data_IF_099492857422
#
_entry.id   IF_099492857422
#
_cell.length_a   1.000
_cell.length_b   1.000
_cell.length_c   1.000
_cell.angle_alpha   90.00
_cell.angle_beta   90.00
_cell.angle_gamma   90.00
#
_symmetry.space_group_name_H-M   'P 1'
#
loop_
_entity.id
_entity.type
_entity.pdbx_description
1 polymer ?
#
# COMPACT_ATOMS: atom_id res chain seq x y z
N UNK A 1 -18.14 -1.70 -7.21
CA UNK A 1 -18.45 -2.39 -6.38
C UNK A 1 -20.15 -2.24 -5.53
N UNK A 2 -20.63 -0.90 -5.83
CA UNK A 2 -21.96 -1.10 -5.98
C UNK A 2 -22.88 -1.97 -6.60
N UNK A 3 -22.90 -1.95 -7.54
CA UNK A 3 -23.67 -3.12 -8.55
C UNK A 3 -23.40 -4.83 -7.61
N UNK A 4 -22.46 -5.28 -7.37
CA UNK A 4 -22.61 -6.45 -6.57
C UNK A 4 -23.12 -6.26 -4.92
N UNK A 5 -23.07 -5.36 -4.69
CA UNK A 5 -24.36 -5.49 -3.36
C UNK A 5 -25.62 -5.15 -3.37
N UNK A 6 -25.40 -4.51 -4.65
CA UNK A 6 -27.17 -4.25 -4.80
C UNK A 6 -28.08 -6.00 -5.66
N UNK A 7 -26.95 -6.81 -5.36
CA UNK A 7 -27.59 -7.86 -5.55
C UNK A 7 -27.93 -8.92 -4.63
N UNK A 8 -27.32 -8.23 -3.00
CA UNK A 8 -28.02 -8.76 -2.13
C UNK A 8 -27.23 -10.00 -1.90
N UNK A 9 -25.95 -10.57 -1.46
CA UNK A 9 -25.39 -11.66 -2.08
C UNK A 9 -25.38 -12.29 -0.55
N UNK A 10 -25.79 -11.50 0.44
CA UNK A 10 -26.15 -11.94 1.52
C UNK A 10 -27.29 -13.35 1.87
N UNK A 11 -28.42 -13.12 0.83
CA UNK A 11 -29.35 -13.81 1.07
C UNK A 11 -28.90 -15.23 0.25
N UNK A 12 -28.05 -15.18 -0.42
CA UNK A 12 -27.02 -16.72 -1.37
C UNK A 12 -26.15 -17.11 -0.62
N UNK A 13 -25.03 -16.54 0.50
CA UNK A 13 -24.12 -16.85 1.27
C UNK A 13 -24.71 -16.41 2.44
N UNK A 14 -24.79 -17.26 3.34
CA UNK A 14 -24.82 -16.65 4.89
C UNK A 14 -23.35 -16.22 5.44
N UNK A 15 -22.29 -17.03 4.61
CA UNK A 15 -21.29 -15.73 5.28
C UNK A 15 -20.70 -14.47 4.92
N UNK A 16 -21.51 -13.90 3.77
CA UNK A 16 -21.53 -12.59 2.79
C UNK A 16 -22.62 -11.45 4.52
N UNK A 17 -21.37 -10.73 4.75
CA UNK A 17 -22.28 -9.52 5.78
C UNK A 17 -23.42 -9.07 4.67
N UNK A 18 -24.75 -8.83 5.32
CA UNK A 18 -25.78 -8.11 5.30
C UNK A 18 -25.52 -6.67 5.63
N UNK A 19 -25.10 -6.56 4.11
CA UNK A 19 -24.15 -4.51 4.07
C UNK A 19 -24.73 -4.07 2.77
N UNK A 20 -25.66 -3.43 2.76
CA UNK A 20 -26.39 -2.96 1.25
C UNK A 20 -24.84 -1.49 0.98
N UNK A 21 -25.19 -1.34 0.81
CA UNK A 21 -23.58 -0.21 -0.12
C UNK A 21 -24.30 1.30 0.49
N UNK A 22 -23.35 1.78 1.10
CA UNK A 22 -23.98 3.23 2.41
C UNK A 22 -23.47 4.00 1.43
N UNK A 23 -23.95 5.27 0.12
CA UNK A 23 -23.92 6.15 -0.26
C UNK A 23 -23.28 7.57 0.59
N UNK A 24 -23.74 7.70 1.65
CA UNK A 24 -23.49 8.62 2.91
C UNK A 24 -21.99 8.53 3.47
N UNK A 25 -21.26 7.69 3.22
CA UNK A 25 -19.92 6.67 3.87
C UNK A 25 -19.01 7.15 2.79
N UNK A 26 -19.44 6.69 0.82
CA UNK A 26 -18.57 7.30 0.01
C UNK A 26 -18.60 8.59 -0.19
N UNK A 27 -19.74 9.82 0.16
CA UNK A 27 -19.39 11.37 0.15
C UNK A 27 -18.95 11.86 1.18
N UNK A 28 -18.89 10.88 2.85
CA UNK A 28 -18.27 11.37 3.68
C UNK A 28 -16.39 11.17 3.57
N UNK A 29 -15.94 9.85 2.98
CA UNK A 29 -14.82 9.83 2.41
C UNK A 29 -14.04 11.00 0.92
N UNK A 30 -15.50 11.33 0.05
CA UNK A 30 -14.70 12.01 -1.20
C UNK A 30 -14.93 13.33 -0.84
N UNK A 31 -15.58 14.28 0.54
CA UNK A 31 -15.34 15.41 0.61
C UNK A 31 -14.63 15.66 1.94
N UNK A 32 -13.98 17.03 2.30
CA UNK A 32 -13.22 17.56 3.59
C UNK A 32 -12.34 17.23 3.48
N UNK A 33 -12.03 17.92 4.85
CA UNK A 33 -10.29 17.55 4.84
C UNK A 33 -10.17 16.84 5.86
N UNK A 34 -8.64 15.87 5.67
CA UNK A 34 -8.60 14.31 6.36
C UNK A 34 -7.50 14.44 7.33
N UNK A 35 -7.37 13.82 7.98
CA UNK A 35 -5.82 13.41 8.89
C UNK A 35 -5.22 12.22 8.23
N UNK A 36 -4.10 12.07 7.27
CA UNK A 36 -3.68 11.08 6.99
C UNK A 36 -2.71 10.78 7.62
N UNK A 37 -2.34 9.25 7.99
CA UNK A 37 -1.21 8.39 8.82
C UNK A 37 -0.60 8.04 7.57
N UNK A 38 0.75 8.34 7.65
CA UNK A 38 1.64 7.67 6.27
C UNK A 38 2.87 6.95 7.05
N UNK A 39 2.89 5.46 6.99
CA UNK A 39 3.57 4.86 7.77
C UNK A 39 5.44 5.76 7.50
N UNK A 40 5.94 5.50 8.61
CA UNK A 40 7.20 6.19 8.77
C UNK A 40 8.01 5.81 10.16
N UNK A 41 9.25 5.29 10.15
CA UNK A 41 10.24 4.97 10.63
C UNK A 41 11.39 5.88 10.76
N UNK A 42 12.04 5.70 11.88
CA UNK A 42 13.25 6.84 12.12
C UNK A 42 13.13 8.67 11.49
N UNK A 43 11.79 8.63 11.16
CA UNK A 43 11.74 9.79 10.35
C UNK A 43 11.44 9.70 8.73
N UNK A 44 11.78 8.26 8.45
CA UNK A 44 11.35 8.47 6.55
C UNK A 44 9.84 8.00 6.40
N UNK A 45 9.23 8.75 5.72
CA UNK A 45 8.01 8.45 5.12
C UNK A 45 7.78 7.38 4.19
N UNK A 46 7.45 6.27 4.88
CA UNK A 46 7.17 5.01 3.55
C UNK A 46 8.06 3.79 4.22
N UNK A 47 9.01 3.98 5.09
CA UNK A 47 9.71 2.88 5.82
C UNK A 47 9.04 2.49 7.11
N UNK A 48 8.39 0.80 7.25
CA UNK A 48 8.44 0.46 7.99
C UNK A 48 8.98 -0.11 8.89
N UNK A 49 10.26 0.00 9.20
CA UNK A 49 11.40 -0.27 9.86
C UNK A 49 12.26 -1.65 9.73
N UNK A 50 11.81 -2.27 8.74
CA UNK A 50 12.08 -3.17 8.11
C UNK A 50 12.49 -3.39 6.75
N UNK A 51 11.72 -3.03 5.51
CA UNK A 51 12.46 -2.86 4.64
C UNK A 51 12.52 -1.31 3.82
N UNK A 52 13.85 -1.10 3.02
CA UNK A 52 13.54 0.49 2.55
C UNK A 52 12.71 0.06 1.23
N UNK A 53 11.36 1.17 1.27
CA UNK A 53 11.05 1.17 -0.10
C UNK A 53 12.43 1.32 -1.22
N UNK A 54 12.08 0.99 -2.32
CA UNK A 54 12.65 1.66 -4.00
C UNK A 54 12.67 3.23 -4.15
N UNK A 55 14.00 3.42 -4.19
CA UNK A 55 13.85 5.23 -4.45
C UNK A 55 12.22 5.35 -5.40
N UNK A 56 12.14 5.09 -6.57
CA UNK A 56 10.60 5.38 -7.15
C UNK A 56 9.33 5.40 -6.07
N UNK A 57 9.24 4.57 -5.14
CA UNK A 57 8.23 4.50 -4.29
C UNK A 57 8.55 5.45 -3.47
N UNK A 58 9.58 5.71 -2.91
CA UNK A 58 9.60 6.73 -1.88
C UNK A 58 9.61 7.94 -2.61
N UNK A 59 9.78 8.40 -3.58
CA UNK A 59 8.96 9.54 -4.33
C UNK A 59 8.01 9.79 -4.79
N UNK A 60 7.03 8.43 -5.08
CA UNK A 60 5.80 8.25 -5.11
C UNK A 60 4.53 8.94 -3.82
N UNK A 61 5.36 8.31 -2.51
CA UNK A 61 4.94 9.11 -1.61
C UNK A 61 5.34 10.38 -1.07
N UNK A 62 6.28 10.85 -1.42
CA UNK A 62 6.75 12.39 -1.33
C UNK A 62 5.74 13.00 -1.92
N UNK A 63 5.40 12.65 -3.31
CA UNK A 63 3.99 13.22 -4.43
C UNK A 63 3.17 13.42 -3.64
N UNK A 64 2.69 12.08 -3.10
CA UNK A 64 1.02 11.89 -2.40
C UNK A 64 1.00 12.90 -1.12
N UNK A 65 1.70 12.57 -0.24
CA UNK A 65 2.02 13.86 0.74
C UNK A 65 2.11 15.29 0.70
N UNK A 66 2.77 15.75 -0.78
CA UNK A 66 2.67 17.23 -1.40
C UNK A 66 1.22 17.34 -2.12
N UNK A 67 0.90 16.37 -2.54
CA UNK A 67 -0.36 17.12 -3.37
C UNK A 67 -1.43 16.90 -2.04
N UNK A 68 -1.70 16.22 -1.00
CA UNK A 68 -2.50 15.75 0.19
C UNK A 68 -2.45 17.24 0.79
N UNK A 69 -1.03 17.85 1.06
CA UNK A 69 -0.95 19.14 1.93
C UNK A 69 -1.15 20.07 1.30
N UNK A 70 -0.95 20.06 -0.06
CA UNK A 70 -1.37 21.40 -0.92
C UNK A 70 -3.12 21.45 -1.26
N UNK A 71 -4.16 20.66 -0.89
CA UNK A 71 -5.19 20.25 -0.99
C UNK A 71 -5.78 20.17 0.56
N UNK A 72 -4.63 20.99 1.76
CA UNK A 72 -5.15 21.68 2.53
C UNK A 72 -5.78 20.17 3.84
N UNK A 73 -4.89 18.56 3.43
CA UNK A 73 -4.96 17.52 4.12
C UNK A 73 -3.85 17.89 5.03
N UNK A 74 -4.25 16.89 6.02
CA UNK A 74 -3.10 16.73 7.02
C UNK A 74 -2.49 15.67 7.15
N UNK A 75 -0.95 15.49 6.76
CA UNK A 75 -0.57 14.26 7.05
C UNK A 75 0.50 13.91 8.27
N UNK A 76 0.22 13.53 9.05
CA UNK A 76 1.06 12.90 9.90
C UNK A 76 1.75 12.00 9.78
N UNK A 77 3.15 11.59 10.50
CA UNK A 77 3.73 10.10 10.80
C UNK A 77 3.21 9.02 11.61
N UNK A 78 2.49 8.42 11.08
CA UNK A 78 2.39 7.00 11.32
C UNK A 78 3.26 5.94 11.78
N UNK A 79 3.79 5.39 13.00
CA UNK A 79 4.54 4.34 13.42
C UNK A 79 3.64 2.95 13.46
N UNK A 80 3.82 2.21 12.53
CA UNK A 80 3.03 1.15 12.71
C UNK A 80 3.47 0.05 13.94
N UNK A 81 2.22 -0.58 15.12
CA UNK A 81 2.53 -0.81 16.07
C UNK A 81 3.07 -2.54 15.82
N UNK A 82 4.44 -2.53 16.27
CA UNK A 82 4.54 -4.21 15.80
C UNK A 82 4.50 -4.69 14.39
N UNK A 83 5.34 -4.07 13.83
CA UNK A 83 4.78 -4.03 12.13
C UNK A 83 5.57 -5.36 11.76
N UNK A 84 7.05 -5.74 12.09
CA UNK A 84 7.35 -7.24 12.17
C UNK A 84 6.89 -7.97 12.86
N UNK A 85 6.58 -8.34 13.45
CA UNK A 85 5.27 -9.40 14.22
C UNK A 85 4.40 -9.32 13.84
N UNK A 86 3.57 -8.34 13.46
CA UNK A 86 2.80 -8.94 12.69
C UNK A 86 2.99 -9.46 11.17
N UNK A 87 4.53 -9.25 10.41
CA UNK A 87 4.42 -9.89 9.12
C UNK A 87 4.99 -11.22 9.39
N UNK A 88 5.83 -11.05 10.39
CA UNK A 88 6.11 -12.24 10.83
C UNK A 88 4.74 -13.79 11.50
N UNK A 89 4.18 -13.41 11.90
CA UNK A 89 2.70 -14.21 12.18
C UNK A 89 1.75 -14.26 10.92
N UNK A 90 1.71 -13.46 10.17
CA UNK A 90 0.80 -13.93 9.13
C UNK A 90 1.78 -14.70 8.25
N UNK A 91 2.53 -14.63 7.99
CA UNK A 91 3.78 -15.49 6.76
C UNK A 91 3.70 -16.99 7.85
N UNK A 92 3.89 -16.94 8.67
CA UNK A 92 3.79 -18.62 9.37
C UNK A 92 2.18 -18.74 9.26
N UNK A 93 1.23 -18.46 9.41
CA UNK A 93 -0.18 -19.01 8.82
C UNK A 93 -0.32 -19.24 7.00
N UNK A 94 0.28 -18.65 6.70
CA UNK A 94 0.47 -18.77 4.82
C UNK A 94 1.22 -19.48 4.82
N UNK A 95 2.61 -19.70 5.70
CA UNK A 95 3.56 -21.04 5.49
C UNK A 95 2.86 -22.47 6.33
N UNK A 96 1.76 -22.44 6.56
CA UNK A 96 1.40 -23.31 7.64
C UNK A 96 1.17 -24.89 7.45
N UNK A 97 1.16 -24.65 6.21
CA UNK A 97 0.55 -26.25 4.97
C UNK A 97 1.92 -26.55 4.08
N UNK A 98 3.11 -25.63 4.38
CA UNK A 98 4.49 -26.43 3.71
C UNK A 98 4.64 -25.76 2.74
N UNK A 99 3.90 -24.71 2.52
CA UNK A 99 4.21 -23.69 0.93
C UNK A 99 4.91 -24.69 -0.23
N UNK A 100 3.95 -25.71 -0.15
CA UNK A 100 3.56 -26.51 -1.68
C UNK A 100 3.52 -25.08 -2.35
N UNK A 101 4.32 -25.47 -4.26
CA UNK A 101 4.37 -23.79 -4.50
C UNK A 101 2.89 -23.29 -5.28
N UNK A 102 2.14 -22.77 -4.50
CA UNK A 102 1.64 -21.59 -5.05
C UNK A 102 2.12 -20.54 -6.10
N UNK A 103 2.54 -20.62 -7.14
CA UNK A 103 2.97 -19.29 -7.86
C UNK A 103 1.79 -18.58 -7.62
N UNK A 104 1.97 -17.50 -7.41
CA UNK A 104 1.16 -16.47 -7.18
C UNK A 104 1.76 -14.70 -7.45
N UNK A 105 1.30 -14.37 -8.49
CA UNK A 105 1.39 -13.01 -8.92
C UNK A 105 0.08 -12.34 -8.26
N UNK A 106 0.78 -11.44 -6.87
CA UNK A 106 0.22 -10.35 -6.21
C UNK A 106 1.07 -8.84 -6.35
N UNK A 107 0.14 -7.98 -6.82
CA UNK A 107 0.91 -6.75 -6.52
C UNK A 107 0.41 -5.96 -5.17
N UNK A 108 1.19 -4.91 -5.00
CA UNK A 108 1.50 -3.94 -3.94
C UNK A 108 2.70 -4.26 -2.77
N UNK A 109 3.66 -3.38 -3.37
CA UNK A 109 5.00 -3.88 -3.59
C UNK A 109 6.05 -2.60 -2.85
N UNK A 110 7.19 -2.69 -2.07
CA UNK A 110 8.32 -2.02 -1.81
C UNK A 110 8.68 -1.14 -3.43
N UNK A 111 8.39 -1.92 -4.64
CA UNK A 111 9.25 -1.53 -5.87
C UNK A 111 8.11 -1.66 -6.86
N UNK A 112 8.67 -1.03 -8.03
CA UNK A 112 7.96 -0.86 -9.34
C UNK A 112 8.28 -1.82 -10.27
N UNK A 113 7.08 -2.98 -10.41
CA UNK A 113 6.83 -4.05 -11.13
C UNK A 113 8.63 -4.94 -10.91
N UNK A 114 8.71 -5.59 -9.79
CA UNK A 114 9.57 -6.88 -9.43
C UNK A 114 9.97 -7.81 -10.81
N UNK A 115 11.28 -7.60 -11.27
CA UNK A 115 11.71 -8.91 -12.42
C UNK A 115 11.01 -10.28 -11.92
N UNK A 116 10.80 -10.89 -12.98
CA UNK A 116 10.24 -12.53 -12.87
C UNK A 116 11.10 -13.14 -11.80
N UNK A 117 10.33 -13.92 -11.01
CA UNK A 117 10.84 -14.65 -9.78
C UNK A 117 11.65 -14.34 -8.26
N UNK A 118 11.94 -13.02 -8.94
CA UNK A 118 12.48 -11.94 -7.68
C UNK A 118 11.85 -11.34 -6.68
N UNK A 119 10.43 -11.71 -6.39
CA UNK A 119 9.65 -11.00 -5.57
C UNK A 119 10.01 -11.47 -3.59
N UNK A 120 10.59 -10.40 -3.13
CA UNK A 120 11.00 -11.04 -1.89
C UNK A 120 10.10 -10.51 -0.86
N UNK A 121 9.56 -9.38 -0.47
CA UNK A 121 8.95 -9.07 0.62
C UNK A 121 7.17 -8.29 0.51
N UNK A 122 6.65 -9.03 1.03
CA UNK A 122 4.95 -8.44 1.22
C UNK A 122 5.04 -7.67 2.35
N UNK A 123 5.17 -7.52 3.40
CA UNK A 123 4.73 -6.80 4.67
C UNK A 123 4.19 -5.67 4.64
N UNK A 124 4.25 -5.28 3.30
CA UNK A 124 3.11 -4.01 3.14
C UNK A 124 1.72 -4.03 2.79
N UNK A 125 1.48 -5.38 2.49
CA UNK A 125 0.15 -5.87 2.23
C UNK A 125 -0.37 -6.82 2.86
N UNK A 126 0.49 -7.84 3.66
CA UNK A 126 0.30 -8.80 4.27
C UNK A 126 -0.17 -8.41 5.76
N UNK A 127 0.30 -7.43 6.08
CA UNK A 127 -0.20 -6.97 7.60
C UNK A 127 -1.68 -6.36 7.18
N UNK A 128 -1.81 -5.87 6.49
CA UNK A 128 -3.52 -5.25 6.01
C UNK A 128 -4.27 -6.74 5.72
N UNK A 129 -4.27 -7.78 4.94
CA UNK A 129 -4.71 -8.99 5.22
C UNK A 129 -5.13 -9.59 6.56
N UNK A 130 -3.71 -9.78 7.44
CA UNK A 130 -3.96 -9.80 9.14
C UNK A 130 -4.79 -8.99 9.82
N UNK A 131 -5.29 -7.84 9.23
CA UNK A 131 -5.90 -6.86 9.85
C UNK A 131 -7.53 -7.06 9.18
N UNK A 132 -7.80 -7.50 8.53
CA UNK A 132 -8.99 -7.57 7.77
C UNK A 132 -9.54 -6.24 7.30
N UNK A 133 -8.07 -5.60 7.03
CA UNK A 133 -9.06 -3.79 6.74
C UNK A 133 -8.83 -3.53 4.86
N UNK A 134 -9.70 -3.01 4.06
CA UNK A 134 -9.95 -2.92 3.16
C UNK A 134 -8.72 -1.94 2.69
N UNK A 135 -8.00 -2.09 1.24
CA UNK A 135 -7.35 -1.11 0.93
C UNK A 135 -7.81 -1.00 -0.65
N UNK A 136 -7.10 0.23 -1.32
CA UNK A 136 -7.15 0.50 -2.78
C UNK A 136 -5.42 1.03 -2.94
N UNK A 137 -5.56 1.00 -4.40
CA UNK A 137 -3.99 1.29 -4.87
C UNK A 137 -4.27 1.86 -6.01
N UNK A 138 -3.53 3.55 -6.00
CA UNK A 138 -3.49 4.29 -7.01
C UNK A 138 -2.12 4.18 -7.63
N UNK A 139 -2.04 4.63 -9.31
CA UNK A 139 -0.95 5.17 -9.90
C UNK A 139 -1.01 6.04 -9.57
N UNK A 140 0.74 6.50 -9.40
CA UNK A 140 1.08 8.25 -9.17
C UNK A 140 2.20 8.62 -9.74
N UNK A 141 2.85 7.69 -9.75
CA UNK A 141 4.08 8.35 -11.13
C UNK A 141 4.46 7.04 -12.10
N UNK A 142 5.63 7.46 -12.43
CA UNK A 142 6.48 6.10 -13.30
C UNK A 142 7.72 6.53 -12.88
N UNK A 143 8.75 5.40 -12.75
CA UNK A 143 10.14 4.93 -12.25
C UNK A 143 10.80 6.08 -13.28
N UNK A 144 11.59 6.80 -12.41
CA UNK A 144 12.44 8.00 -13.34
C UNK A 144 13.61 7.61 -12.83
N UNK A 145 15.10 7.38 -13.87
CA UNK A 145 16.02 6.55 -13.31
C UNK A 145 17.37 7.74 -13.30
N UNK A 146 16.45 9.08 -13.54
CA UNK A 146 17.23 9.76 -13.52
C UNK A 146 17.40 10.44 -12.08
N UNK A 147 16.42 10.33 -11.67
CA UNK A 147 15.36 10.75 -10.24
C UNK A 147 15.81 9.96 -9.37
N UNK A 148 15.52 8.33 -9.55
CA UNK A 148 15.21 7.54 -8.42
C UNK A 148 16.63 7.01 -8.32
N UNK A 149 17.73 7.52 -7.73
CA UNK A 149 19.08 7.13 -7.62
C UNK A 149 18.74 6.49 -6.03
N UNK A 150 19.64 5.04 -6.33
CA UNK A 150 19.93 4.70 -4.69
C UNK A 150 20.84 5.28 -3.98
N UNK A 151 20.26 5.69 -2.25
CA UNK A 151 21.28 5.85 -1.62
C UNK A 151 22.29 5.42 -1.14
N UNK A 152 23.20 5.19 -1.70
CA UNK A 152 24.39 4.31 -1.19
C UNK A 152 25.03 4.34 0.23
N UNK A 153 24.14 5.14 0.86
CA UNK A 153 24.55 5.38 2.79
C UNK A 153 23.51 5.28 3.06
N UNK A 154 22.51 4.63 2.84
CA UNK A 154 21.22 3.95 3.15
C UNK A 154 22.32 2.32 4.01
N UNK A 155 22.33 2.69 5.82
CA UNK A 155 22.52 1.00 6.39
C UNK A 155 21.34 0.21 6.67
N UNK A 156 21.37 -1.06 5.91
CA UNK A 156 20.35 -1.63 5.50
C UNK A 156 20.18 -2.47 6.83
N UNK A 157 18.83 -2.79 7.35
CA UNK A 157 18.30 -3.08 9.04
C UNK A 157 18.33 -4.57 9.23
N UNK A 158 18.70 -5.01 7.69
CA UNK A 158 19.02 -7.18 7.93
C UNK A 158 18.87 -7.45 6.35
N UNK A 159 19.45 -8.54 6.38
CA UNK A 159 19.98 -9.22 4.72
C UNK A 159 18.59 -9.26 4.04
N UNK A 160 17.48 -9.64 4.40
CA UNK A 160 16.24 -9.43 3.63
C UNK A 160 16.26 -7.75 2.94
N UNK A 161 16.10 -6.87 3.87
CA UNK A 161 15.99 -5.47 3.64
C UNK A 161 17.53 -5.16 2.62
N UNK A 162 18.79 -5.56 2.65
CA UNK A 162 19.44 -5.88 1.80
C UNK A 162 19.70 -5.75 0.38
N UNK A 163 18.91 -7.41 0.18
CA UNK A 163 19.00 -8.05 -0.84
C UNK A 163 17.87 -7.32 -1.30
N UNK A 164 16.66 -7.02 -0.69
CA UNK A 164 15.71 -5.78 -1.88
C UNK A 164 16.20 -4.71 -2.04
N UNK A 165 16.78 -4.05 -1.31
CA UNK A 165 17.24 -2.81 -1.77
C UNK A 165 18.26 -2.51 -3.00
N UNK A 166 19.40 -3.77 -2.48
CA UNK A 166 20.71 -3.98 -3.72
C UNK A 166 19.49 -4.78 -5.15
N UNK A 167 18.49 -5.08 -5.34
CA UNK A 167 17.84 -5.46 -6.39
C UNK A 167 17.06 -4.79 -7.19
N UNK A 168 16.81 -3.46 -6.68
CA UNK A 168 16.73 -2.30 -7.65
C UNK A 168 17.83 -1.76 -8.78
N UNK A 169 17.18 -1.73 -9.61
CA UNK A 169 18.37 -1.37 -10.95
C UNK A 169 17.20 0.14 -11.77
N UNK A 170 18.20 0.96 -11.45
CA UNK A 170 17.10 2.08 -12.46
C UNK A 170 16.88 2.02 -14.03
N UNK A 171 18.39 1.24 -13.99
CA UNK A 171 17.45 0.86 -16.13
C UNK A 171 16.97 -0.21 -16.31
N UNK A 172 16.56 -0.84 -15.51
CA UNK A 172 15.74 -1.86 -15.35
C UNK A 172 14.11 -1.73 -15.37
N UNK A 173 14.03 -0.94 -14.38
CA UNK A 173 13.15 -0.53 -13.99
C UNK A 173 12.34 1.09 -14.34
N UNK A 174 13.19 2.09 -15.26
CA UNK A 174 13.23 2.87 -15.58
C UNK A 174 11.72 2.90 -16.33
N UNK A 175 10.79 4.06 -16.51
CA UNK A 175 9.47 3.77 -16.79
C UNK A 175 8.26 3.22 -16.43
N UNK A 176 8.64 2.04 -15.39
CA UNK A 176 7.83 1.35 -14.66
C UNK A 176 6.62 2.12 -13.89
N UNK A 177 5.32 1.35 -13.33
CA UNK A 177 4.88 2.50 -12.80
C UNK A 177 4.68 2.24 -11.35
N UNK A 178 4.79 3.33 -10.64
CA UNK A 178 4.50 3.57 -8.68
C UNK A 178 3.10 3.51 -8.85
N UNK A 179 2.81 2.59 -7.92
CA UNK A 179 1.26 2.53 -7.17
C UNK A 179 1.27 2.81 -5.50
N UNK A 180 0.77 3.48 -5.10
CA UNK A 180 0.69 4.18 -3.51
C UNK A 180 -0.86 3.40 -3.23
N UNK A 181 -0.51 2.30 -1.81
CA UNK A 181 -1.83 1.82 -1.15
C UNK A 181 -2.27 2.77 -0.39
N UNK A 182 -4.00 2.79 -0.40
CA UNK A 182 -4.29 3.33 0.81
C UNK A 182 -5.10 2.27 1.29
N UNK A 183 -5.22 2.43 2.77
CA UNK A 183 -5.60 1.75 3.50
C UNK A 183 -6.47 2.59 4.74
N UNK A 184 -8.09 1.71 4.68
CA UNK A 184 -9.08 1.92 5.63
C UNK A 184 -9.35 0.92 6.59
N UNK A 185 -10.06 1.37 7.41
CA UNK A 185 -10.65 0.35 8.42
C UNK A 185 -11.74 -0.85 8.35
N UNK A 186 -11.79 -1.71 8.92
CA UNK A 186 -12.64 -2.48 8.29
C UNK A 186 -14.14 -2.30 8.10
N UNK A 187 -14.96 -2.63 7.54
CA UNK A 187 -16.19 -2.35 6.94
C UNK A 187 -16.05 -1.00 6.36
N UNK A 188 -15.07 -0.51 5.65
CA UNK A 188 -15.21 1.23 5.32
C UNK A 188 -14.94 1.28 3.85
N UNK A 189 -15.17 0.23 3.12
CA UNK A 189 -14.49 0.44 1.45
C UNK A 189 -15.03 1.84 1.09
N UNK A 190 -16.35 1.84 0.99
CA UNK A 190 -17.13 3.15 0.85
C UNK A 190 -16.89 4.24 0.53
N UNK A 191 -15.97 4.26 1.85
CA UNK A 191 -15.41 5.40 2.64
C UNK A 191 -13.99 5.53 2.16
N UNK A 192 -13.52 4.23 1.70
CA UNK A 192 -11.62 4.31 1.59
C UNK A 192 -12.22 4.28 -0.12
N UNK A 193 -13.17 3.96 -0.82
CA UNK A 193 -13.16 4.65 -2.10
C UNK A 193 -13.63 6.02 -2.87
N UNK A 194 -14.70 6.92 -1.69
CA UNK A 194 -14.64 8.03 -1.95
C UNK A 194 -13.18 8.94 -1.47
N UNK A 195 -12.50 8.57 -0.34
CA UNK A 195 -11.50 8.86 0.05
C UNK A 195 -9.90 8.82 -1.66
N UNK A 196 -10.48 7.70 -2.31
CA UNK A 196 -9.67 7.11 -3.17
C UNK A 196 -9.22 8.43 -4.21
N UNK A 197 -11.16 8.70 -4.71
CA UNK A 197 -11.03 9.76 -6.16
C UNK A 197 -10.68 10.72 -5.89
N UNK A 198 -10.89 11.49 -4.32
CA UNK A 198 -10.43 12.39 -3.77
C UNK A 198 -9.09 13.04 -3.52
N UNK A 199 -7.82 11.99 -3.58
CA UNK A 199 -6.89 11.71 -3.52
C UNK A 199 -6.28 11.87 -5.14
N UNK A 200 -6.79 10.51 -5.53
CA UNK A 200 -6.99 10.54 -7.27
C UNK A 200 -6.96 12.34 -7.53
N UNK A 201 -7.91 12.80 -7.56
CA UNK A 201 -8.18 14.11 -8.38
C UNK A 201 -7.10 15.14 -7.57
N UNK A 202 -6.53 15.26 -6.18
CA UNK A 202 -5.36 15.94 -5.70
C UNK A 202 -3.94 15.57 -6.06
N UNK A 203 -3.85 14.40 -7.18
CA UNK A 203 -2.64 14.04 -7.54
C UNK A 203 -2.75 15.00 -9.06
N UNK A 204 -4.17 14.86 -9.55
CA UNK A 204 -3.83 15.49 -11.03
C UNK A 204 -4.37 17.43 -10.60
N UNK A 205 -4.12 17.70 -9.56
CA UNK A 205 -4.57 19.53 -9.85
C UNK A 205 -3.02 20.41 -9.42
#
# INVERSE_FOLDING_TARGET
>A
MQPVLQQEPWKYDPKSIDMPWRETRYLEGKTGKKVFGVIATDGIFGFDGTIMPHPPILRGIQQVITALRKAGHIVVQWQPYKHKYAADLIEKIFSADGAAPAKRIIASTPHSAVKHDDYKYYGYTEVINLLDWPATTIPVTFTDKEKDIKNMQYKCMNDLDKETYEAYDPDIYDGGPVGIQLVGKRLQEEYLLGLTEQIGEALVA
#
